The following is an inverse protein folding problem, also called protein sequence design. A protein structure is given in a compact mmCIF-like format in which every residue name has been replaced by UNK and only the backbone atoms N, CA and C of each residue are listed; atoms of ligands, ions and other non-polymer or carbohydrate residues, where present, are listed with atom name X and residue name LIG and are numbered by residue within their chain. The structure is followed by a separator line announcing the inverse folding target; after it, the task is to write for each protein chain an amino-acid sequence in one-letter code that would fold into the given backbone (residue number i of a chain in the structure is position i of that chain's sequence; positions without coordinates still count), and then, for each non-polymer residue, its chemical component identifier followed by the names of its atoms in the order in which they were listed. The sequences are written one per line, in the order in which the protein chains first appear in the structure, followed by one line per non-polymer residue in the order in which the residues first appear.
data_IF_699914790304
#
_entry.id   IF_699914790304
#
_cell.length_a   1.000
_cell.length_b   1.000
_cell.length_c   1.000
_cell.angle_alpha   90.00
_cell.angle_beta   90.00
_cell.angle_gamma   90.00
#
_symmetry.space_group_name_H-M   'P 1'
#
loop_
_entity.id
_entity.type
_entity.pdbx_description
1 polymer ?
#
# COMPACT_ATOMS: atom_id res chain seq x y z
N UNK A 1 12.54 -5.86 -78.73
CA UNK A 1 11.46 -7.47 -78.05
C UNK A 1 10.41 -6.28 -77.36
N UNK A 2 9.19 -6.06 -77.77
CA UNK A 2 8.05 -5.58 -77.17
C UNK A 2 7.52 -6.59 -76.19
N UNK A 3 8.02 -6.54 -74.76
CA UNK A 3 7.01 -6.95 -73.64
C UNK A 3 5.33 -6.42 -73.94
N UNK A 4 4.85 -7.70 -74.43
CA UNK A 4 3.17 -7.56 -74.51
C UNK A 4 2.74 -7.94 -72.58
N UNK A 5 2.85 -6.71 -71.90
CA UNK A 5 2.01 -7.19 -70.34
C UNK A 5 0.61 -7.49 -71.00
N UNK A 6 0.49 -8.64 -70.78
CA UNK A 6 -1.42 -9.20 -70.44
C UNK A 6 -2.23 -7.77 -69.79
N UNK A 7 -3.09 -7.55 -70.36
CA UNK A 7 -3.93 -6.85 -69.29
C UNK A 7 -4.57 -7.29 -68.25
N UNK A 8 -4.73 -9.04 -68.16
CA UNK A 8 -4.77 -9.37 -67.08
C UNK A 8 -3.99 -9.60 -65.73
N UNK A 9 -2.54 -9.45 -66.00
CA UNK A 9 -1.55 -9.33 -65.63
C UNK A 9 -1.45 -7.88 -64.95
N UNK A 10 -1.89 -7.07 -65.82
CA UNK A 10 -2.17 -5.85 -64.95
C UNK A 10 -2.51 -5.40 -64.46
N UNK A 11 -3.80 -6.23 -64.65
CA UNK A 11 -5.39 -6.15 -63.18
C UNK A 11 -4.81 -6.77 -62.06
N UNK A 12 -4.39 -7.97 -62.57
CA UNK A 12 -3.87 -9.09 -61.13
C UNK A 12 -2.85 -8.24 -60.58
N UNK A 13 -1.91 -7.80 -60.56
CA UNK A 13 -1.10 -6.41 -60.13
C UNK A 13 -1.80 -5.34 -59.47
N UNK A 14 -3.02 -5.06 -60.33
CA UNK A 14 -3.19 -3.79 -59.23
C UNK A 14 -4.40 -3.85 -58.46
N UNK A 15 -5.02 -5.17 -58.39
CA UNK A 15 -5.59 -5.76 -57.13
C UNK A 15 -4.89 -6.33 -55.95
N UNK A 16 -3.96 -6.59 -56.80
CA UNK A 16 -2.94 -7.57 -55.30
C UNK A 16 -2.28 -6.31 -54.63
N UNK A 17 -2.12 -5.28 -55.30
CA UNK A 17 -1.43 -3.75 -54.73
C UNK A 17 -2.54 -3.08 -53.28
N UNK A 18 -4.00 -3.53 -54.37
CA UNK A 18 -4.67 -2.93 -53.53
C UNK A 18 -5.06 -3.92 -51.73
N UNK A 19 -5.07 -4.86 -52.24
CA UNK A 19 -5.48 -5.81 -50.89
C UNK A 19 -4.17 -5.68 -50.20
N UNK A 20 -2.82 -5.27 -50.49
CA UNK A 20 -1.54 -5.09 -49.55
C UNK A 20 -1.80 -4.13 -48.93
N UNK A 21 -2.39 -2.61 -49.51
CA UNK A 21 -2.69 -1.57 -49.03
C UNK A 21 -3.27 -1.32 -48.10
N UNK A 22 -4.71 -1.85 -48.64
CA UNK A 22 -5.83 -2.26 -47.55
C UNK A 22 -5.05 -2.81 -46.19
N UNK A 23 -4.79 -4.31 -46.03
CA UNK A 23 -4.18 -5.04 -44.83
C UNK A 23 -2.87 -4.48 -44.22
N UNK A 24 -1.87 -3.64 -45.08
CA UNK A 24 -1.37 -2.37 -44.37
C UNK A 24 -1.88 -1.66 -43.22
N UNK A 25 -3.04 -0.92 -43.93
CA UNK A 25 -3.65 0.37 -43.57
C UNK A 25 -4.78 -0.44 -42.46
N UNK A 26 -5.14 -1.64 -42.71
CA UNK A 26 -5.66 -2.59 -41.42
C UNK A 26 -4.55 -2.44 -40.17
N UNK A 27 -3.51 -3.19 -40.20
CA UNK A 27 -2.54 -3.68 -39.53
C UNK A 27 -1.79 -2.20 -38.68
N UNK A 28 -2.01 -1.41 -39.64
CA UNK A 28 -1.55 0.34 -38.65
C UNK A 28 -2.80 1.16 -37.92
N UNK A 29 -3.90 0.73 -38.39
CA UNK A 29 -4.72 1.00 -37.40
C UNK A 29 -5.29 0.39 -36.29
N UNK A 30 -4.82 -0.95 -36.22
CA UNK A 30 -5.15 -1.83 -35.70
C UNK A 30 -4.25 -1.46 -34.11
N UNK A 31 -2.85 -1.71 -34.11
CA UNK A 31 -1.77 -0.60 -33.93
C UNK A 31 -2.09 0.77 -33.05
N UNK A 32 -2.83 1.76 -33.70
CA UNK A 32 -3.32 2.42 -33.23
C UNK A 32 -4.43 2.73 -31.88
N UNK A 33 -4.99 1.76 -32.41
CA UNK A 33 -6.62 1.76 -31.49
C UNK A 33 -5.98 0.64 -30.67
N UNK A 34 -4.98 -0.54 -30.28
CA UNK A 34 -4.61 -1.12 -29.13
C UNK A 34 -3.51 -0.42 -28.64
N UNK A 35 -2.82 0.32 -29.09
CA UNK A 35 -1.31 1.16 -28.56
C UNK A 35 -0.45 0.20 -28.55
N UNK A 36 -0.03 -0.59 -29.12
CA UNK A 36 0.38 -1.94 -28.96
C UNK A 36 1.30 -2.25 -30.17
N UNK A 37 2.64 -2.56 -30.50
CA UNK A 37 3.33 -1.85 -31.56
C UNK A 37 3.62 -3.94 -31.76
N UNK A 38 3.24 -4.52 -31.18
CA UNK A 38 2.92 -6.40 -31.26
C UNK A 38 1.79 -6.59 -30.54
N UNK A 39 0.50 -7.38 -31.41
CA UNK A 39 -0.29 -7.54 -30.63
C UNK A 39 -0.68 -9.70 -30.79
N UNK A 40 0.29 -10.01 -30.83
CA UNK A 40 0.31 -11.26 -31.54
C UNK A 40 1.36 -11.71 -31.32
N UNK A 41 1.53 -13.06 -30.48
CA UNK A 41 2.70 -13.63 -30.14
C UNK A 41 3.64 -13.55 -31.61
N UNK A 42 3.42 -14.31 -32.75
CA UNK A 42 3.40 -14.43 -34.00
C UNK A 42 4.46 -13.34 -34.48
N UNK A 43 4.40 -11.84 -34.15
CA UNK A 43 4.77 -10.62 -34.46
C UNK A 43 5.69 -10.51 -33.94
N UNK A 44 6.31 -10.26 -32.68
CA UNK A 44 7.08 -11.03 -32.09
C UNK A 44 7.31 -11.77 -30.79
N UNK A 45 7.57 -12.61 -30.92
CA UNK A 45 7.63 -13.81 -29.32
C UNK A 45 8.39 -13.04 -28.46
N UNK A 46 10.15 -13.27 -28.86
CA UNK A 46 10.93 -12.19 -27.87
C UNK A 46 10.34 -10.88 -26.92
N UNK A 47 9.59 -9.81 -28.01
CA UNK A 47 8.60 -8.87 -27.22
C UNK A 47 7.36 -8.71 -26.58
N UNK A 48 6.42 -10.24 -27.19
CA UNK A 48 5.35 -10.46 -26.09
C UNK A 48 5.85 -11.15 -24.83
N UNK A 49 6.64 -12.29 -25.26
CA UNK A 49 7.14 -13.40 -23.84
C UNK A 49 8.00 -12.41 -22.53
N UNK A 50 8.60 -11.09 -23.17
CA UNK A 50 9.13 -10.29 -22.27
C UNK A 50 7.64 -9.26 -21.87
N UNK A 51 6.73 -8.99 -22.33
CA UNK A 51 5.63 -8.02 -21.79
C UNK A 51 5.33 -8.77 -20.73
N UNK A 52 4.47 -9.93 -21.19
CA UNK A 52 3.95 -11.08 -19.93
C UNK A 52 4.81 -11.24 -18.54
N UNK A 53 6.09 -11.24 -18.48
CA UNK A 53 7.02 -11.09 -17.84
C UNK A 53 7.01 -9.87 -16.83
N UNK A 54 7.02 -9.16 -17.37
CA UNK A 54 6.89 -7.42 -16.87
C UNK A 54 5.11 -7.11 -16.70
N UNK A 55 4.18 -7.58 -16.84
CA UNK A 55 3.24 -7.81 -16.42
C UNK A 55 2.86 -8.26 -15.53
N UNK A 56 3.70 -9.31 -14.70
CA UNK A 56 3.89 -10.59 -13.50
C UNK A 56 4.61 -10.00 -12.58
N UNK A 57 5.48 -9.52 -13.45
CA UNK A 57 6.19 -8.17 -11.95
C UNK A 57 5.49 -7.34 -11.72
N UNK A 58 5.31 -6.24 -11.95
CA UNK A 58 4.42 -5.22 -12.21
C UNK A 58 2.90 -5.61 -11.13
N UNK A 59 2.25 -6.79 -11.20
CA UNK A 59 1.06 -7.21 -10.82
C UNK A 59 1.90 -7.44 -9.41
N UNK A 60 2.85 -8.41 -8.89
CA UNK A 60 3.67 -8.65 -7.65
C UNK A 60 4.12 -7.39 -7.32
N UNK A 61 4.49 -6.30 -8.01
CA UNK A 61 4.65 -5.11 -7.34
C UNK A 61 3.53 -4.17 -6.64
N UNK A 62 2.53 -4.18 -7.35
CA UNK A 62 1.29 -3.83 -6.30
C UNK A 62 0.73 -4.44 -5.67
N UNK A 63 0.50 -6.17 -5.46
CA UNK A 63 0.75 -6.87 -3.82
C UNK A 63 1.27 -6.18 -2.63
N UNK A 64 2.57 -5.62 -3.23
CA UNK A 64 3.60 -5.23 -2.41
C UNK A 64 3.55 -3.95 -2.08
N UNK A 65 2.38 -3.12 -2.79
CA UNK A 65 1.95 -1.70 -2.30
C UNK A 65 0.91 -1.66 -1.48
N UNK A 66 0.15 -2.76 -1.76
CA UNK A 66 -0.97 -2.84 -1.21
C UNK A 66 -1.06 -3.50 0.51
N UNK A 67 0.59 -4.51 0.21
CA UNK A 67 0.70 -4.94 1.87
C UNK A 67 1.36 -3.72 2.45
N UNK A 68 2.30 -2.70 2.00
CA UNK A 68 2.95 -1.81 2.38
C UNK A 68 1.53 -0.57 3.10
N UNK A 69 1.10 -0.71 1.97
CA UNK A 69 -0.38 0.16 2.91
C UNK A 69 -1.18 -0.66 3.79
N UNK A 70 -1.26 -1.64 3.98
CA UNK A 70 -1.81 -2.28 4.77
C UNK A 70 -1.27 -1.97 6.30
N UNK A 71 -0.17 -2.20 6.28
CA UNK A 71 0.95 -2.22 7.06
C UNK A 71 0.86 -0.88 7.71
N UNK A 72 1.68 -0.28 7.01
CA UNK A 72 1.60 1.84 7.38
C UNK A 72 0.32 1.84 7.76
N UNK A 73 -0.71 1.53 7.55
CA UNK A 73 -2.28 1.90 8.52
C UNK A 73 -2.25 1.41 9.23
N UNK A 74 -2.29 0.11 9.38
CA UNK A 74 -2.13 -0.59 10.99
C UNK A 74 -1.32 0.06 11.91
N UNK A 75 -0.19 0.53 11.39
CA UNK A 75 1.08 0.52 12.65
C UNK A 75 0.87 2.18 12.65
N UNK A 76 0.17 2.90 11.74
CA UNK A 76 -0.37 4.13 12.20
C UNK A 76 -1.59 4.46 13.55
N UNK A 77 -2.26 3.38 13.10
CA UNK A 77 -3.46 3.67 14.40
C UNK A 77 -3.51 2.96 15.33
N UNK A 78 -2.21 1.88 15.54
CA UNK A 78 -1.30 1.77 16.65
C UNK A 78 -0.73 3.24 17.20
N UNK A 79 0.12 3.59 16.71
CA UNK A 79 0.55 4.67 17.12
C UNK A 79 0.10 5.78 17.82
N UNK A 80 -1.42 6.15 16.84
CA UNK A 80 -1.80 7.21 17.50
C UNK A 80 -2.48 6.94 19.20
N UNK A 81 -2.91 5.56 19.25
CA UNK A 81 -3.72 4.18 19.97
C UNK A 81 -2.40 4.76 21.38
N UNK A 82 -1.18 4.68 21.20
CA UNK A 82 -0.19 4.14 21.91
C UNK A 82 -0.08 6.15 22.28
N UNK A 83 0.27 7.18 21.61
CA UNK A 83 0.76 8.30 22.12
C UNK A 83 -0.25 9.31 23.08
N UNK A 84 -1.67 8.39 22.90
CA UNK A 84 -2.76 8.88 23.75
C UNK A 84 -2.69 8.34 24.99
N UNK A 85 -2.04 6.75 25.07
CA UNK A 85 -1.79 6.38 26.60
C UNK A 85 -0.34 6.56 26.79
N UNK A 86 0.08 7.05 26.12
CA UNK A 86 1.42 7.94 26.70
C UNK A 86 1.26 9.41 27.66
N UNK A 87 0.24 10.60 26.82
CA UNK A 87 -0.42 11.13 27.37
C UNK A 87 -0.77 10.79 28.78
N UNK A 88 -1.61 9.89 28.59
CA UNK A 88 -2.50 9.40 29.96
C UNK A 88 -1.48 8.56 30.69
N UNK A 89 -0.33 8.06 30.66
CA UNK A 89 0.50 7.66 31.61
C UNK A 89 1.86 9.10 32.32
N UNK A 90 1.65 9.47 31.26
CA UNK A 90 2.23 11.37 31.63
C UNK A 90 1.28 12.25 33.03
N UNK A 91 0.24 11.42 32.61
CA UNK A 91 -0.81 12.39 33.78
C UNK A 91 -0.81 11.81 34.88
N UNK A 92 -0.76 10.15 35.12
CA UNK A 92 -0.59 9.45 36.27
C UNK A 92 0.77 9.50 36.93
N UNK A 93 1.64 10.01 36.01
CA UNK A 93 3.04 10.55 36.85
C UNK A 93 3.38 11.42 37.54
N UNK A 94 2.04 12.48 36.95
CA UNK A 94 1.95 14.02 37.87
C UNK A 94 0.90 13.77 38.73
N UNK A 95 0.08 12.98 38.31
CA UNK A 95 -0.83 12.56 40.14
C UNK A 95 0.30 11.89 41.10
N UNK A 96 1.33 11.34 40.50
CA UNK A 96 2.07 10.55 41.83
C UNK A 96 2.98 11.38 42.01
N UNK A 97 3.52 12.44 41.41
CA UNK A 97 4.25 13.54 42.06
C UNK A 97 3.81 14.68 43.39
N UNK A 98 2.02 14.48 42.71
CA UNK A 98 1.28 15.66 43.43
C UNK A 98 0.95 14.84 44.51
N UNK A 99 0.74 13.57 44.55
CA UNK A 99 0.56 12.68 46.00
C UNK A 99 2.01 12.68 47.11
N UNK A 100 2.88 12.76 46.86
CA UNK A 100 4.27 13.07 47.61
C UNK A 100 4.15 14.69 48.25
N UNK A 101 3.31 15.37 48.18
CA UNK A 101 2.93 16.75 48.62
C UNK A 101 2.79 16.55 50.06
N UNK A 102 3.58 16.70 51.36
CA UNK A 102 3.43 16.74 52.59
C UNK A 102 2.15 17.80 53.02
N UNK A 103 1.62 18.29 52.02
CA UNK A 103 0.41 18.97 52.51
C UNK A 103 -1.04 18.37 52.00
N UNK A 104 -0.85 17.28 51.76
CA UNK A 104 -2.23 16.42 51.38
C UNK A 104 -2.82 15.96 52.30
N UNK A 105 -4.08 16.28 52.23
CA UNK A 105 -5.05 15.63 53.69
C UNK A 105 -5.72 14.13 53.26
N UNK A 106 -6.73 13.60 53.60
CA UNK A 106 -6.83 12.36 53.38
C UNK A 106 -8.13 12.27 52.25
N UNK A 107 -8.91 13.65 52.01
CA UNK A 107 -9.82 13.92 51.34
C UNK A 107 -9.24 14.69 49.85
N UNK A 108 -7.53 15.04 49.69
CA UNK A 108 -7.21 15.22 48.21
C UNK A 108 -6.87 13.80 47.80
N UNK A 109 -6.28 12.84 48.62
CA UNK A 109 -5.89 11.49 48.56
C UNK A 109 -7.38 10.91 47.63
N UNK A 110 -8.36 11.03 48.36
CA UNK A 110 -9.57 10.22 47.34
C UNK A 110 -9.70 10.90 46.14
N UNK A 111 -9.71 12.33 46.38
CA UNK A 111 -9.70 13.05 44.71
C UNK A 111 -8.75 12.46 43.52
N UNK A 112 -7.67 12.51 44.23
CA UNK A 112 -6.88 12.08 43.03
C UNK A 112 -7.32 10.74 42.80
N UNK A 113 -7.16 9.66 43.56
CA UNK A 113 -7.77 8.20 43.74
C UNK A 113 -8.64 8.27 42.23
N UNK A 114 -9.70 9.43 42.43
CA UNK A 114 -10.40 8.97 41.31
C UNK A 114 -10.15 9.46 40.10
N UNK A 115 -9.29 10.43 40.19
CA UNK A 115 -9.00 10.90 38.42
C UNK A 115 -7.98 9.91 38.06
N UNK A 116 -7.42 8.80 39.01
CA UNK A 116 -6.37 7.91 38.46
C UNK A 116 -7.10 6.85 37.99
N UNK A 117 -8.32 6.40 39.03
CA UNK A 117 -9.25 5.76 38.03
C UNK A 117 -9.72 6.13 36.97
N UNK A 118 -10.49 7.21 36.47
CA UNK A 118 -10.97 7.79 35.32
C UNK A 118 -9.87 7.42 34.01
N UNK A 119 -8.24 7.79 34.58
CA UNK A 119 -7.63 7.18 33.51
C UNK A 119 -7.53 6.16 33.55
N UNK A 120 -7.01 5.28 34.05
CA UNK A 120 -7.29 3.71 34.29
C UNK A 120 -8.29 3.33 33.04
N UNK A 121 -9.65 3.47 33.55
CA UNK A 121 -10.43 3.04 32.76
C UNK A 121 -10.30 3.39 31.35
N UNK A 122 -10.07 5.02 30.69
CA UNK A 122 -10.06 5.12 29.55
C UNK A 122 -8.90 4.48 28.86
N UNK A 123 -7.65 4.12 29.49
CA UNK A 123 -6.79 3.28 29.32
C UNK A 123 -7.11 2.33 28.59
N UNK A 124 -7.85 1.59 29.46
CA UNK A 124 -8.98 0.64 29.65
C UNK A 124 -9.13 0.01 27.85
N UNK A 125 -10.17 1.02 27.71
CA UNK A 125 -10.95 1.25 26.24
C UNK A 125 -9.83 1.80 25.09
N UNK A 126 -8.80 2.37 25.26
CA UNK A 126 -7.75 2.38 24.51
C UNK A 126 -7.19 0.95 23.99
N UNK A 127 -6.84 0.35 25.02
CA UNK A 127 -6.32 -1.02 24.93
C UNK A 127 -6.85 -1.78 24.38
N UNK A 128 -8.27 -2.00 24.41
CA UNK A 128 -9.01 -2.76 23.69
C UNK A 128 -9.97 -1.96 22.44
N UNK A 129 -9.32 -0.69 21.72
CA UNK A 129 -10.12 -0.10 20.72
C UNK A 129 -9.89 -0.48 19.57
N UNK A 130 -10.59 -0.16 19.10
CA UNK A 130 -10.95 -1.00 17.56
C UNK A 130 -10.93 -0.17 16.19
N UNK A 131 -9.87 -0.63 15.01
CA UNK A 131 -10.22 0.17 14.33
C UNK A 131 -11.66 0.27 13.11
N UNK A 132 -11.41 1.02 12.20
CA UNK A 132 -12.77 1.50 11.91
C UNK A 132 -13.32 0.07 10.80
N UNK A 133 -13.06 -0.83 10.40
CA UNK A 133 -13.49 -2.05 9.81
C UNK A 133 -13.80 -3.30 11.33
N UNK A 134 -13.84 -2.81 12.12
CA UNK A 134 -14.20 -3.82 13.50
C UNK A 134 -12.69 -4.15 14.10
N UNK A 135 -11.87 -4.30 13.71
CA UNK A 135 -10.54 -5.36 14.07
C UNK A 135 -9.93 -4.57 15.02
N UNK A 136 -9.54 -5.40 16.18
CA UNK A 136 -8.93 -4.70 17.22
C UNK A 136 -7.21 -3.86 16.83
N UNK A 137 -7.16 -2.84 17.31
CA UNK A 137 -5.57 -2.17 16.71
C UNK A 137 -4.59 -2.90 17.53
N UNK A 138 -4.67 -3.75 18.50
CA UNK A 138 -3.68 -4.62 19.09
C UNK A 138 -3.71 -5.91 19.28
N UNK A 139 -3.39 -6.66 18.32
CA UNK A 139 -3.03 -8.08 18.29
C UNK A 139 -2.60 -8.64 19.47
N UNK A 140 -3.37 -10.14 20.22
CA UNK A 140 -3.04 -11.08 20.79
C UNK A 140 -1.72 -11.61 20.06
N UNK A 141 -2.50 -11.92 18.70
CA UNK A 141 -0.66 -12.03 17.50
C UNK A 141 -0.85 -10.96 16.23
N UNK A 142 -0.07 -11.41 15.71
CA UNK A 142 0.07 -10.07 14.33
C UNK A 142 1.13 -11.26 13.58
N UNK A 143 0.73 -11.35 12.52
CA UNK A 143 0.45 -11.80 11.28
C UNK A 143 2.44 -11.69 10.61
N UNK A 144 2.91 -12.16 9.49
CA UNK A 144 3.67 -10.92 9.30
C UNK A 144 3.57 -10.84 7.84
N UNK A 145 3.92 -10.02 7.50
CA UNK A 145 3.55 -9.33 5.88
C UNK A 145 4.99 -9.04 5.32
N UNK A 146 4.52 -9.39 4.21
CA UNK A 146 6.06 -9.40 3.14
C UNK A 146 5.60 -8.34 2.23
N UNK A 147 6.33 -6.96 2.67
CA UNK A 147 6.61 -5.60 1.80
C UNK A 147 7.45 -5.34 0.70
N UNK A 148 8.47 -6.35 0.76
CA UNK A 148 9.31 -6.23 -0.78
C UNK A 148 9.83 -7.84 -1.04
N UNK A 149 10.41 -8.56 -1.96
CA UNK A 149 11.30 -9.53 -1.97
C UNK A 149 12.32 -10.04 -0.67
N UNK A 150 11.99 -10.87 -0.14
CA UNK A 150 12.37 -11.52 1.05
C UNK A 150 12.24 -11.05 2.53
N UNK A 151 11.82 -9.88 2.75
CA UNK A 151 11.51 -8.53 3.68
C UNK A 151 10.10 -8.99 4.29
N UNK A 152 10.20 -9.30 5.44
CA UNK A 152 8.74 -9.22 6.40
C UNK A 152 9.22 -8.20 7.34
N UNK A 153 7.50 -8.01 7.63
CA UNK A 153 7.64 -6.83 8.53
C UNK A 153 6.35 -7.59 9.66
N UNK A 154 5.90 -7.52 11.09
CA UNK A 154 5.01 -7.50 11.43
C UNK A 154 3.24 -6.40 11.15
N UNK A 155 2.39 -7.23 10.85
CA UNK A 155 1.45 -6.33 10.38
C UNK A 155 0.76 -5.32 11.28
N UNK A 156 1.33 -5.21 12.66
CA UNK A 156 0.95 -4.90 13.46
C UNK A 156 1.04 -4.46 14.75
N UNK A 157 1.00 -3.85 15.70
CA UNK A 157 1.52 -3.93 17.23
C UNK A 157 1.06 -5.27 18.23
N UNK A 158 2.02 -6.14 18.96
CA UNK A 158 1.47 -7.06 19.67
C UNK A 158 0.90 -6.48 20.70
N UNK A 159 -0.30 -7.09 21.34
CA UNK A 159 -1.48 -6.62 22.94
C UNK A 159 -0.07 -6.53 23.69
N UNK A 160 0.51 -8.00 24.16
CA UNK A 160 1.59 -7.95 24.98
C UNK A 160 3.11 -7.29 24.79
N UNK A 161 3.56 -6.91 23.74
CA UNK A 161 4.40 -6.19 23.52
C UNK A 161 4.09 -4.37 23.68
N UNK A 162 2.96 -4.36 23.92
CA UNK A 162 2.70 -2.45 24.25
C UNK A 162 2.05 -2.54 25.70
N UNK A 163 1.69 -3.55 26.30
CA UNK A 163 0.89 -3.55 27.63
C UNK A 163 1.65 -4.83 28.75
N UNK A 164 2.47 -5.49 27.95
CA UNK A 164 3.45 -6.07 29.24
C UNK A 164 2.81 -7.67 29.40
N UNK A 165 3.47 -8.59 29.80
CA UNK A 165 2.72 -9.70 29.76
C UNK A 165 1.82 -10.17 30.73
N UNK A 166 1.13 -11.15 30.66
CA UNK A 166 -0.46 -11.54 32.03
C UNK A 166 -1.64 -11.00 31.36
N UNK A 167 -1.65 -10.65 30.42
CA UNK A 167 -3.14 -9.92 29.69
C UNK A 167 -3.18 -10.27 28.28
N UNK A 168 -4.42 -10.22 27.92
CA UNK A 168 -4.68 -10.47 26.34
C UNK A 168 -5.73 -9.37 25.87
N UNK A 169 -6.39 -8.82 24.84
CA UNK A 169 -7.45 -8.72 24.45
C UNK A 169 -8.85 -8.67 25.01
N UNK A 170 -8.80 -9.77 25.90
CA UNK A 170 -9.86 -10.18 26.22
C UNK A 170 -9.96 -9.85 28.11
N UNK A 171 -8.80 -10.17 28.58
CA UNK A 171 -8.30 -9.65 29.87
C UNK A 171 -7.22 -8.77 30.05
N UNK A 172 -7.66 -7.28 29.65
CA UNK A 172 -6.18 -6.44 30.01
C UNK A 172 -6.03 -6.02 30.94
N UNK A 173 -7.13 -6.54 32.27
CA UNK A 173 -6.88 -5.87 33.43
C UNK A 173 -5.56 -6.93 34.37
N UNK A 174 -5.45 -8.06 33.24
CA UNK A 174 -4.30 -8.93 33.98
C UNK A 174 -2.28 -8.83 33.10
N UNK A 175 -2.98 -7.23 32.32
CA UNK A 175 -1.06 -6.99 32.05
C UNK A 175 -0.91 -6.14 32.84
N UNK A 176 0.46 -6.59 32.49
CA UNK A 176 1.53 -5.84 33.62
C UNK A 176 1.36 -4.20 34.01
N UNK A 177 0.79 -3.75 32.81
CA UNK A 177 0.77 -2.24 33.07
C UNK A 177 -0.92 -1.76 33.75
N UNK A 178 -1.77 -2.60 33.44
CA UNK A 178 -3.22 -2.46 33.96
C UNK A 178 -2.21 -2.73 35.85
N UNK A 179 -2.18 -3.47 36.17
CA UNK A 179 -1.62 -3.91 37.28
C UNK A 179 -1.21 -2.96 38.25
N UNK A 180 0.62 -2.48 37.30
CA UNK A 180 0.99 -1.04 38.14
C UNK A 180 0.26 0.04 38.28
N UNK A 181 -0.45 0.39 37.06
CA UNK A 181 -1.91 1.43 37.41
C UNK A 181 -2.51 1.37 38.39
N UNK A 182 -2.98 -0.30 38.57
CA UNK A 182 -3.87 -0.33 39.89
C UNK A 182 -3.12 -0.45 41.54
N UNK A 183 -2.11 -0.85 41.07
CA UNK A 183 -1.52 -0.43 42.88
C UNK A 183 -1.11 0.54 42.67
N UNK A 184 -1.23 1.84 41.63
CA UNK A 184 -0.98 3.28 42.36
C UNK A 184 -2.56 3.40 42.46
N UNK A 185 -3.42 3.00 42.13
CA UNK A 185 -4.53 3.72 42.66
C UNK A 185 -5.09 3.28 44.04
N UNK A 186 -4.65 1.91 44.35
CA UNK A 186 -4.41 0.84 45.84
C UNK A 186 -3.82 2.13 46.63
N UNK A 187 -2.12 2.37 46.34
CA UNK A 187 -1.64 3.24 47.09
C UNK A 187 -2.43 4.64 47.68
N UNK A 188 -2.98 5.43 46.93
CA UNK A 188 -4.13 6.82 47.25
C UNK A 188 -5.19 6.51 47.67
N UNK A 189 -5.92 5.17 47.15
CA UNK A 189 -7.03 4.80 48.44
C UNK A 189 -6.55 4.45 49.67
N UNK A 190 -5.29 3.41 50.07
CA UNK A 190 -5.06 3.44 51.41
C UNK A 190 -4.82 4.62 52.20
N UNK A 191 -3.98 5.90 51.33
CA UNK A 191 -3.64 7.19 51.95
C UNK A 191 -4.96 7.62 52.54
N UNK A 192 -5.54 7.78 51.82
CA UNK A 192 -7.42 8.56 51.89
C UNK A 192 -7.48 7.64 52.85
N UNK A 193 -7.66 6.49 53.06
CA UNK A 193 -8.45 5.79 54.71
C UNK A 193 -7.23 6.33 55.78
N UNK A 194 -6.31 6.85 55.55
CA UNK A 194 -5.74 7.49 56.84
C UNK A 194 -4.88 6.41 57.82
N UNK A 195 -4.84 5.31 57.44
CA UNK A 195 -4.93 3.58 58.19
C UNK A 195 -3.41 4.27 58.85
N UNK A 196 -2.50 4.52 58.18
CA UNK A 196 -0.83 4.64 58.09
C UNK A 196 -0.54 3.41 57.63
N UNK A 197 -1.35 2.63 57.22
CA UNK A 197 -0.87 1.68 56.66
C UNK A 197 -0.84 1.66 54.85
N UNK A 198 0.54 1.29 54.01
CA UNK A 198 -0.10 1.16 52.67
C UNK A 198 0.55 -0.30 52.22
N UNK A 199 0.03 -1.20 50.94
CA UNK A 199 0.39 -2.47 51.02
C UNK A 199 1.35 -2.02 49.92
N UNK A 200 1.25 -0.32 49.51
CA UNK A 200 2.13 -0.41 48.46
C UNK A 200 3.18 1.06 48.66
N UNK A 201 4.99 1.20 48.28
CA UNK A 201 5.52 2.54 48.65
C UNK A 201 5.17 3.04 47.44
N UNK A 202 5.33 4.25 47.52
CA UNK A 202 6.32 5.32 46.78
C UNK A 202 7.00 4.97 45.33
N UNK A 203 7.66 4.12 46.04
CA UNK A 203 9.09 3.88 45.19
C UNK A 203 8.81 2.26 44.47
N UNK A 204 8.01 1.84 44.52
CA UNK A 204 7.20 0.28 44.46
C UNK A 204 6.53 1.48 43.25
N UNK A 205 5.85 1.91 43.25
CA UNK A 205 4.48 2.73 42.56
C UNK A 205 5.07 3.07 41.39
N UNK A 206 6.10 4.05 41.99
CA UNK A 206 7.17 4.80 40.59
C UNK A 206 7.61 3.84 39.95
N UNK A 207 8.07 2.77 40.34
CA UNK A 207 8.92 1.96 39.59
C UNK A 207 8.52 1.17 38.63
N UNK A 208 7.26 0.71 39.27
CA UNK A 208 5.68 0.10 38.00
C UNK A 208 5.07 0.85 36.83
N UNK A 209 4.86 2.20 37.36
CA UNK A 209 4.79 3.26 36.13
C UNK A 209 5.82 3.74 35.17
N UNK A 210 6.96 3.98 36.11
CA UNK A 210 8.10 3.98 34.89
C UNK A 210 8.55 3.08 33.64
N UNK A 211 8.30 1.85 34.70
CA UNK A 211 8.83 0.54 33.71
C UNK A 211 7.15 0.17 32.59
N UNK A 212 6.16 0.77 33.18
CA UNK A 212 5.06 0.47 32.03
C UNK A 212 5.11 1.70 30.93
N UNK A 213 5.26 3.25 31.14
CA UNK A 213 5.80 3.97 30.53
C UNK A 213 6.88 3.50 29.44
N UNK A 214 8.11 3.23 30.18
CA UNK A 214 9.37 2.54 29.28
C UNK A 214 8.55 1.61 27.85
N UNK A 215 7.79 0.60 28.53
CA UNK A 215 7.51 -0.34 27.74
C UNK A 215 7.09 0.00 26.84
N UNK A 216 5.24 0.93 26.78
CA UNK A 216 4.44 1.58 25.49
C UNK A 216 5.99 2.24 24.77
N UNK A 217 6.81 3.47 25.47
CA UNK A 217 7.50 4.52 24.48
C UNK A 217 8.53 3.06 23.60
N UNK A 218 8.70 2.62 24.20
CA UNK A 218 9.93 1.27 23.14
C UNK A 218 9.04 0.53 21.91
N UNK A 219 7.70 -0.03 22.66
CA UNK A 219 6.65 -0.22 21.61
C UNK A 219 6.75 0.74 20.53
N UNK A 220 6.39 1.82 20.88
CA UNK A 220 6.18 3.10 19.93
C UNK A 220 7.00 3.33 19.07
N UNK A 221 8.75 3.35 19.58
CA UNK A 221 9.45 3.58 18.70
C UNK A 221 9.93 2.57 17.82
N UNK A 222 9.52 1.37 17.97
CA UNK A 222 9.53 0.04 17.33
C UNK A 222 8.58 -0.02 16.41
N UNK A 223 7.17 0.44 16.49
CA UNK A 223 6.43 0.43 15.30
C UNK A 223 6.88 1.73 14.38
N UNK A 224 7.07 3.22 15.00
CA UNK A 224 7.81 3.82 14.12
C UNK A 224 9.02 3.42 13.63
N UNK A 225 9.72 2.68 13.67
CA UNK A 225 11.10 1.70 12.79
C UNK A 225 10.61 0.69 11.73
N UNK A 226 9.12 0.27 11.82
CA UNK A 226 8.91 -0.25 10.98
C UNK A 226 8.09 0.48 10.00
N UNK A 227 7.06 1.61 10.65
CA UNK A 227 6.72 2.90 9.47
C UNK A 227 7.86 2.98 8.55
N UNK A 228 8.83 3.31 9.39
CA UNK A 228 9.81 4.07 8.49
C UNK A 228 10.45 2.88 7.83
N UNK A 229 10.06 1.84 7.49
CA UNK A 229 11.24 0.89 6.68
C UNK A 229 9.96 0.31 5.41
N UNK A 230 8.66 0.77 5.92
CA UNK A 230 7.83 0.51 4.99
C UNK A 230 7.40 1.79 4.15
N UNK A 231 7.28 2.95 4.54
CA UNK A 231 8.35 4.37 3.85
C UNK A 231 9.58 3.83 2.90
N UNK A 232 10.38 3.85 3.45
CA UNK A 232 11.75 3.39 2.33
C UNK A 232 11.31 2.12 1.48
N UNK A 233 10.16 1.20 1.86
CA UNK A 233 10.01 0.06 0.91
C UNK A 233 9.27 0.38 -0.46
N UNK A 234 8.27 1.70 0.20
CA UNK A 234 7.30 1.84 -0.68
C UNK A 234 8.24 2.82 -1.91
N UNK A 235 8.71 3.95 -1.48
CA UNK A 235 9.61 4.85 -1.96
C UNK A 235 10.70 4.05 -3.17
N UNK A 236 11.35 2.68 -3.09
CA UNK A 236 12.11 1.53 -3.75
C UNK A 236 10.88 1.20 -4.53
N UNK A 237 9.98 0.37 -4.47
CA UNK A 237 9.03 -0.29 -4.96
C UNK A 237 8.73 0.98 -6.52
N UNK A 238 8.64 2.09 -5.63
CA UNK A 238 7.52 2.85 -6.95
C UNK A 238 8.41 3.81 -7.70
N UNK A 239 9.90 3.43 -7.23
CA UNK A 239 11.03 3.63 -8.10
C UNK A 239 11.21 2.64 -9.36
N UNK A 240 11.16 1.12 -8.95
CA UNK A 240 11.24 0.11 -9.78
C UNK A 240 9.87 0.10 -10.32
N UNK A 241 9.04 0.09 -9.55
CA UNK A 241 8.08 0.38 -10.40
C UNK A 241 7.72 1.30 -12.14
N UNK A 242 7.99 2.33 -11.97
CA UNK A 242 8.30 3.61 -13.19
C UNK A 242 9.08 2.50 -14.51
N UNK A 243 10.28 2.00 -13.43
CA UNK A 243 11.37 1.61 -15.01
C UNK A 243 10.62 0.36 -15.04
N UNK A 244 10.20 -0.50 -15.07
CA UNK A 244 9.59 -2.04 -15.44
C UNK A 244 8.35 -1.13 -16.23
N UNK A 245 7.11 -0.05 -15.50
CA UNK A 245 6.75 0.26 -16.59
C UNK A 245 7.12 0.87 -18.01
N UNK A 246 8.02 2.34 -17.99
CA UNK A 246 8.83 2.58 -18.86
C UNK A 246 9.90 1.65 -19.68
N UNK A 247 10.20 0.45 -19.07
CA UNK A 247 10.61 -0.89 -19.95
C UNK A 247 9.54 -1.54 -20.70
N UNK A 248 8.27 -1.59 -20.36
CA UNK A 248 7.51 -2.21 -20.92
C UNK A 248 7.16 -1.13 -22.04
N UNK A 249 6.64 0.00 -21.58
CA UNK A 249 6.53 0.92 -22.78
C UNK A 249 7.69 1.05 -24.30
N UNK A 250 8.56 1.08 -23.97
CA UNK A 250 9.54 1.08 -24.90
C UNK A 250 9.74 -0.31 -25.39
N UNK A 251 8.87 -1.23 -25.37
CA UNK A 251 8.92 -2.64 -25.84
C UNK A 251 7.83 -2.77 -26.10
N UNK A 252 6.59 -2.51 -25.86
CA UNK A 252 5.10 -2.91 -26.10
C UNK A 252 4.33 -1.96 -27.12
N UNK A 253 5.24 -0.63 -26.55
CA UNK A 253 4.25 0.39 -27.03
C UNK A 253 4.46 1.55 -28.49
N UNK A 254 3.19 1.50 -29.49
CA UNK A 254 3.14 1.50 -30.56
C UNK A 254 3.63 3.69 -30.55
N UNK A 255 4.76 3.78 -31.36
CA UNK A 255 5.15 4.95 -31.61
C UNK A 255 3.56 5.39 -32.48
N UNK A 256 3.29 6.51 -32.16
CA UNK A 256 2.06 7.25 -32.19
C UNK A 256 2.12 8.10 -33.68
N UNK A 257 2.79 8.57 -33.48
CA UNK A 257 2.95 9.51 -34.59
C UNK A 257 3.64 8.85 -35.67
N UNK A 258 4.56 7.95 -35.86
CA UNK A 258 5.00 6.91 -37.00
C UNK A 258 3.60 6.22 -37.03
N UNK A 259 3.05 5.54 -36.45
CA UNK A 259 1.87 4.76 -36.72
C UNK A 259 1.02 5.50 -37.63
N UNK A 260 0.37 7.00 -36.99
CA UNK A 260 -0.52 8.06 -37.65
C UNK A 260 0.15 7.37 -39.06
N UNK A 261 1.35 8.54 -39.35
CA UNK A 261 1.75 8.43 -40.65
C UNK A 261 2.09 7.84 -41.77
N UNK A 262 2.35 6.08 -41.09
CA UNK A 262 2.40 5.03 -42.01
C UNK A 262 0.82 4.67 -42.36
N UNK A 263 0.06 4.89 -41.37
CA UNK A 263 -1.70 4.73 -41.86
C UNK A 263 -2.01 5.42 -42.86
N UNK A 264 -1.68 6.44 -42.64
CA UNK A 264 -1.93 7.93 -44.05
C UNK A 264 -1.63 7.75 -45.35
N UNK A 265 0.07 6.87 -44.89
CA UNK A 265 0.20 6.39 -46.17
C UNK A 265 0.16 5.47 -47.00
N UNK A 266 -0.65 4.25 -46.72
CA UNK A 266 -1.06 3.31 -46.79
C UNK A 266 -2.52 3.90 -47.48
N UNK A 267 -3.19 4.32 -46.77
CA UNK A 267 -4.55 5.21 -46.82
C UNK A 267 -4.58 5.50 -48.84
N UNK A 268 -3.30 6.85 -48.74
CA UNK A 268 -3.03 7.57 -50.05
C UNK A 268 -2.74 6.43 -51.08
N UNK A 269 -2.21 5.16 -50.14
CA UNK A 269 -1.68 4.56 -51.67
C UNK A 269 -2.78 3.61 -52.08
N UNK A 270 -3.70 3.30 -51.00
CA UNK A 270 -4.73 2.62 -51.48
C UNK A 270 -5.95 2.95 -52.20
N UNK A 271 -6.06 4.66 -52.35
CA UNK A 271 -6.71 5.26 -52.86
C UNK A 271 -6.30 5.78 -54.18
N UNK A 272 -4.66 5.78 -54.17
CA UNK A 272 -4.72 5.85 -55.63
C UNK A 272 -4.31 4.65 -56.61
N UNK A 273 -4.08 3.51 -55.86
CA UNK A 273 -4.55 2.57 -56.26
C UNK A 273 -5.73 2.09 -56.75
N UNK A 274 -7.09 2.23 -56.11
CA UNK A 274 -8.02 2.54 -56.44
C UNK A 274 -8.42 3.35 -57.66
N UNK A 275 -8.22 4.33 -57.22
CA UNK A 275 -7.89 5.47 -59.16
C UNK A 275 -7.62 4.97 -60.25
N UNK A 276 -6.20 4.19 -60.25
CA UNK A 276 -6.03 3.51 -61.23
C UNK A 276 -6.62 2.44 -61.77
N UNK A 277 -6.93 1.27 -61.01
CA UNK A 277 -7.44 0.25 -61.08
C UNK A 277 -8.66 0.88 -62.08
N UNK A 278 -9.63 2.11 -61.57
CA UNK A 278 -10.50 2.65 -62.36
C UNK A 278 -10.84 3.02 -63.33
N UNK A 279 -9.60 3.43 -64.00
CA UNK A 279 -8.84 4.02 -65.03
C UNK A 279 -8.43 2.96 -66.75
N UNK A 280 -7.93 2.27 -65.81
CA UNK A 280 -8.27 0.98 -66.26
C UNK A 280 -8.80 0.08 -67.03
N UNK A 281 -9.61 -0.11 -66.05
CA UNK A 281 -11.20 -0.92 -66.13
C UNK A 281 -11.80 0.03 -67.25
N UNK A 282 -11.83 1.26 -67.64
CA UNK A 282 -12.18 2.32 -68.32
C UNK A 282 -11.81 1.96 -69.74
N UNK A 283 -10.54 2.13 -69.31
CA UNK A 283 -9.69 1.77 -70.70
C UNK A 283 -9.90 0.75 -71.67
N UNK A 284 -9.77 -0.87 -70.63
CA UNK A 284 -9.91 -2.05 -71.39
C UNK A 284 -11.56 -1.88 -72.09
N UNK A 285 -12.52 -1.03 -71.61
CA UNK A 285 -13.86 -1.13 -71.82
C UNK A 285 -13.93 -0.61 -73.17
N UNK A 286 -13.22 0.75 -73.15
CA UNK A 286 -13.11 1.31 -74.78
C UNK A 286 -12.49 0.87 -76.00
N UNK A 287 -11.61 0.18 -75.37
CA UNK A 287 -10.84 -0.74 -76.58
C UNK A 287 -11.42 -2.31 -77.33
N UNK A 288 -12.82 -2.66 -76.84
CA UNK A 288 -13.94 -3.34 -76.89
C UNK A 288 -14.74 -2.98 -77.79
N UNK A 289 -15.19 -1.90 -77.91
CA UNK A 289 -16.22 -0.65 -78.74
C UNK A 289 -15.36 -0.85 -80.06
#
# INVERSE_FOLDING_TARGET
MTVRFSSNQVLESGVQGMENALSEAMSWNQKITSGKQYDRASDNAYAVSRGVRLDFDISRLDMFKANQNFVASSHANSQTQMDSLVNEMNSLKQLLVQSQSGALNPSNFKALKVQAEQILIAMKQQMTAKDGTGNPIFGDAVNQVQIEPNVMVDSGVKFNDAFGTGGTLRTPENTQMYLNIQKFVTYLNEKGQNTGLTTQTVDQVSAGLNASFDQLTMTLQRSGGVANQVDNAKTAMSAFGVQLADTQSVLLDTDMAAATASYTRAQTLLNAAQAMFARLQQSNLFSKL
#
